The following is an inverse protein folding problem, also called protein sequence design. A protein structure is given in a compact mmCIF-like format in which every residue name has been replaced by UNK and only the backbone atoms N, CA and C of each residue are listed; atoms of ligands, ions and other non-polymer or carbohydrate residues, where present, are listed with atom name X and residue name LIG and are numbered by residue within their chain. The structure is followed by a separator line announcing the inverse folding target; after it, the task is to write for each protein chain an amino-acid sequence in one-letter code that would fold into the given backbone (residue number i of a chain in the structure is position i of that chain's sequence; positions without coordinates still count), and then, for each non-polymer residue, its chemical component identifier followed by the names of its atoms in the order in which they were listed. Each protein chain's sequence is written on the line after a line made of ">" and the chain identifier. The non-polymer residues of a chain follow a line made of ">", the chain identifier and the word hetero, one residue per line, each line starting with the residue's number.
data_IF_650440868420
#
_entry.id   IF_650440868420
#
_cell.length_a   1.000
_cell.length_b   1.000
_cell.length_c   1.000
_cell.angle_alpha   90.00
_cell.angle_beta   90.00
_cell.angle_gamma   90.00
#
_symmetry.space_group_name_H-M   'P 1'
#
loop_
_entity.id
_entity.type
_entity.pdbx_description
1 polymer ?
#
# COMPACT_ATOMS: atom_id res chain seq x y z
N UNK A 1 -10.55 -5.47 -6.83
CA UNK A 1 -9.06 -6.24 -5.40
C UNK A 1 -8.18 -5.65 -5.88
N UNK A 2 -7.20 -5.19 -5.27
CA UNK A 2 -5.48 -5.25 -5.28
C UNK A 2 -4.34 -6.21 -5.17
N UNK A 3 -3.18 -5.97 -4.82
CA UNK A 3 -2.42 -7.16 -4.84
C UNK A 3 -2.47 -8.10 -4.05
N UNK A 4 -2.15 -9.13 -4.14
CA UNK A 4 -2.74 -10.45 -2.66
C UNK A 4 -1.49 -10.25 -1.77
N UNK A 5 -1.24 -10.52 -0.88
CA UNK A 5 -0.65 -10.37 0.35
C UNK A 5 0.94 -10.58 -0.34
N UNK A 6 1.77 -9.75 0.21
CA UNK A 6 3.35 -9.69 -0.66
C UNK A 6 3.93 -9.06 0.27
N UNK A 7 5.55 -8.94 -0.13
CA UNK A 7 6.44 -8.29 0.53
C UNK A 7 7.35 -6.91 -0.04
N UNK A 8 7.63 -6.37 0.31
CA UNK A 8 8.56 -5.17 -0.47
C UNK A 8 10.02 -5.16 0.08
N UNK A 9 11.27 -6.11 -0.41
CA UNK A 9 11.99 -6.72 0.01
C UNK A 9 13.30 -5.04 0.21
N UNK A 10 12.84 -4.13 -0.96
CA UNK A 10 13.97 -3.15 -0.32
C UNK A 10 13.44 -2.17 0.23
N UNK A 11 12.07 -1.42 0.67
CA UNK A 11 11.41 -0.69 0.96
C UNK A 11 12.11 1.27 1.47
N UNK A 12 11.46 1.57 1.72
CA UNK A 12 9.96 2.21 2.18
C UNK A 12 9.40 2.33 1.00
N UNK A 13 8.23 1.80 1.34
CA UNK A 13 6.86 2.56 -0.08
C UNK A 13 5.94 3.83 0.75
N UNK A 14 5.84 5.14 0.39
CA UNK A 14 5.09 6.00 0.70
C UNK A 14 3.67 6.14 -0.27
N UNK A 15 2.44 5.81 0.06
CA UNK A 15 1.24 6.14 -0.25
C UNK A 15 0.35 7.63 -0.61
N UNK A 16 -0.16 8.04 -1.29
CA UNK A 16 -0.82 9.20 -1.04
C UNK A 16 -2.16 9.18 -1.95
N UNK A 17 -3.54 9.24 -1.23
CA UNK A 17 -4.86 8.96 -1.43
C UNK A 17 -5.27 10.13 -2.54
N UNK A 18 -5.01 10.25 -3.52
CA UNK A 18 -6.22 11.07 -4.89
C UNK A 18 -7.40 11.41 -4.74
N UNK A 19 -7.85 10.25 -4.70
CA UNK A 19 -9.97 9.96 -5.08
C UNK A 19 -9.91 8.68 -4.13
N UNK A 20 -11.45 8.72 -3.19
CA UNK A 20 -11.74 7.26 -2.76
C UNK A 20 -11.26 7.26 -1.62
N UNK A 21 -11.28 5.78 -1.13
CA UNK A 21 -10.58 5.08 -0.06
C UNK A 21 -9.80 4.31 -0.19
N UNK A 22 -8.75 3.97 0.16
CA UNK A 22 -7.92 2.56 0.32
C UNK A 22 -7.81 1.87 1.80
N UNK A 23 -8.23 0.80 1.80
CA UNK A 23 -8.19 -0.16 2.69
C UNK A 23 -6.61 -0.77 3.24
N UNK A 24 -5.88 -0.34 4.24
CA UNK A 24 -4.56 -0.19 4.11
C UNK A 24 -3.95 -1.23 5.22
N UNK A 25 -3.51 -2.46 4.80
CA UNK A 25 -3.20 -3.43 6.11
C UNK A 25 -2.14 -4.11 5.96
N UNK A 26 -1.36 -3.89 7.07
CA UNK A 26 -0.02 -4.03 7.37
C UNK A 26 0.16 -5.35 8.50
N UNK A 27 1.39 -6.11 8.17
CA UNK A 27 1.28 -6.90 9.54
C UNK A 27 2.27 -6.16 10.79
N UNK A 28 1.16 -6.90 11.81
CA UNK A 28 1.20 -6.22 13.35
C UNK A 28 0.41 -5.25 13.82
N UNK A 29 0.03 -4.81 12.39
CA UNK A 29 -0.97 -2.76 12.36
C UNK A 29 -2.61 -3.29 12.13
N UNK A 30 -3.47 -2.66 12.72
CA UNK A 30 -4.70 -3.01 12.58
C UNK A 30 -5.41 -2.52 10.85
N UNK A 31 -5.67 -2.92 10.14
CA UNK A 31 -6.15 -2.34 9.36
C UNK A 31 -7.36 -1.15 9.22
N UNK A 32 -6.67 -0.06 8.10
CA UNK A 32 -7.03 1.22 8.29
C UNK A 32 -7.81 1.86 7.51
N UNK A 33 -8.96 2.48 7.14
CA UNK A 33 -9.15 3.23 5.90
C UNK A 33 -8.48 4.41 5.68
N UNK A 34 -7.83 4.58 4.35
CA UNK A 34 -7.06 6.11 4.16
C UNK A 34 -7.43 7.01 2.63
N UNK A 35 -8.06 8.06 2.92
CA UNK A 35 -9.17 8.63 2.24
C UNK A 35 -8.38 9.40 1.35
N UNK A 36 -8.95 10.30 0.19
CA UNK A 36 -8.56 11.11 -0.59
C UNK A 36 -8.33 12.73 0.39
N UNK A 37 -6.87 12.50 -0.01
CA UNK A 37 -6.26 14.26 0.86
C UNK A 37 -4.85 13.29 2.10
N UNK A 38 -5.02 12.25 2.20
CA UNK A 38 -4.26 11.33 3.46
C UNK A 38 -3.20 10.74 2.90
N UNK A 39 -2.15 10.35 3.72
CA UNK A 39 -0.70 9.40 3.17
C UNK A 39 -0.68 8.25 4.03
N UNK A 40 0.10 7.03 3.44
CA UNK A 40 0.37 6.09 4.06
C UNK A 40 1.40 5.53 4.05
N UNK A 41 2.45 4.38 4.47
CA UNK A 41 3.73 4.25 4.22
C UNK A 41 3.67 3.11 5.05
N UNK A 42 4.60 2.09 4.72
CA UNK A 42 5.22 1.54 5.14
C UNK A 42 6.60 1.28 5.17
N UNK A 43 7.51 0.21 5.87
CA UNK A 43 8.65 0.29 5.80
C UNK A 43 9.34 -0.81 4.83
N UNK A 44 8.65 -1.81 4.61
CA UNK A 44 9.02 -2.79 3.80
C UNK A 44 9.72 -3.83 4.36
N UNK A 45 10.62 -4.43 3.60
CA UNK A 45 11.66 -5.81 4.49
C UNK A 45 10.50 -6.93 4.28
N UNK A 46 10.56 -7.56 5.89
CA UNK A 46 10.36 -8.61 6.09
C UNK A 46 8.62 -9.16 6.39
N UNK A 47 8.39 -7.29 6.62
CA UNK A 47 6.52 -6.98 6.88
C UNK A 47 6.13 -7.27 5.83
N UNK A 48 4.50 -8.40 5.62
CA UNK A 48 3.72 -8.65 5.55
C UNK A 48 2.87 -7.55 4.85
N UNK A 49 3.05 -6.76 3.39
CA UNK A 49 1.26 -6.17 3.22
C UNK A 49 0.43 -6.70 2.65
N UNK A 50 -0.56 -6.88 3.32
CA UNK A 50 -2.04 -7.61 3.21
C UNK A 50 -2.64 -7.07 2.15
N UNK A 51 -3.38 -5.61 1.68
CA UNK A 51 -3.92 -4.71 1.13
C UNK A 51 -3.21 -3.26 1.31
N UNK A 52 -3.34 -2.59 -0.46
CA UNK A 52 -3.72 -0.98 -0.71
C UNK A 52 -5.33 -0.79 -1.45
N UNK A 53 -6.16 -2.28 -1.42
CA UNK A 53 -6.77 -2.26 -2.39
C UNK A 53 -8.19 -0.93 -2.21
N UNK A 54 -9.23 -0.79 -3.05
CA UNK A 54 -9.96 0.15 -3.21
C UNK A 54 -11.10 -0.30 -1.98
N UNK A 55 -11.78 0.38 -0.95
CA UNK A 55 -12.45 -0.22 0.22
C UNK A 55 -13.72 -0.24 -0.49
N UNK A 56 -14.08 0.28 -1.67
CA UNK A 56 -15.53 0.66 -2.20
C UNK A 56 -15.39 -0.25 -3.64
N UNK A 57 -16.67 -1.09 -3.72
CA UNK A 57 -17.40 -1.55 -4.89
C UNK A 57 -17.52 -0.85 -6.37
N UNK A 58 -18.54 0.78 -5.54
CA UNK A 58 -19.25 1.67 -5.90
C UNK A 58 -18.61 2.94 -6.36
N UNK A 59 -17.33 3.21 -5.95
CA UNK A 59 -16.56 4.45 -5.89
C UNK A 59 -15.34 4.13 -6.68
N UNK A 60 -14.60 5.09 -7.40
CA UNK A 60 -13.32 4.96 -7.63
C UNK A 60 -12.27 5.39 -6.74
N UNK A 61 -11.06 4.54 -6.70
CA UNK A 61 -10.05 4.77 -5.84
C UNK A 61 -8.71 5.04 -7.08
N UNK A 62 -7.92 6.50 -6.32
CA UNK A 62 -6.54 6.48 -7.20
C UNK A 62 -5.82 7.03 -5.86
N UNK A 63 -4.98 6.52 -6.16
CA UNK A 63 -3.72 6.93 -5.34
C UNK A 63 -2.11 6.69 -5.75
N UNK A 64 -1.36 7.67 -5.22
CA UNK A 64 -0.04 7.07 -5.81
C UNK A 64 0.97 6.52 -4.51
N UNK A 65 1.82 5.72 -5.37
CA UNK A 65 2.82 5.29 -4.45
C UNK A 65 4.55 5.75 -4.92
N UNK A 66 4.96 6.25 -4.31
CA UNK A 66 6.55 6.08 -4.37
C UNK A 66 7.06 5.06 -3.81
N UNK A 67 8.41 4.25 -4.04
CA UNK A 67 8.69 3.35 -3.31
C UNK A 67 10.16 3.50 -3.40
N UNK A 68 11.11 3.53 -2.77
CA UNK A 68 12.31 3.49 -2.71
C UNK A 68 13.24 2.14 -3.11
N UNK A 69 13.56 1.94 -4.00
CA UNK A 69 14.00 0.43 -4.50
C UNK A 69 15.14 0.17 -4.67
N UNK A 70 15.89 -0.92 -4.15
CA UNK A 70 17.15 -1.43 -4.41
C UNK A 70 17.35 -2.04 -5.71
N UNK A 71 18.57 -1.19 -6.53
CA UNK A 71 18.45 -1.90 -7.74
C UNK A 71 18.74 -3.29 -7.91
N UNK A 72 17.97 -3.85 -9.31
CA UNK A 72 18.29 -5.44 -9.35
C UNK A 72 17.17 -6.31 -8.57
N UNK A 73 16.58 -5.10 -6.87
CA UNK A 73 15.41 -6.43 -6.56
C UNK A 73 14.36 -6.24 -6.94
N UNK A 74 13.57 -7.21 -6.50
CA UNK A 74 12.33 -7.09 -7.47
C UNK A 74 11.54 -6.39 -6.28
N UNK A 75 10.52 -5.72 -6.58
CA UNK A 75 9.83 -4.65 -6.12
C UNK A 75 8.71 -5.46 -5.40
N UNK A 76 8.18 -6.49 -5.60
CA UNK A 76 7.23 -7.00 -4.68
C UNK A 76 7.29 -8.84 -4.55
N UNK A 77 7.58 -9.66 -3.84
CA UNK A 77 8.02 -11.00 -3.72
C UNK A 77 6.51 -11.57 -2.78
#
# INVERSE_FOLDING_TARGET
>A
AGAPPHRHPGGPAFGFVLEGEVLFELEGQPPRVVRAGEAFWEPGGDVIHYSDANNSDDVRCRFTVTMLCVPDQPMLV
#
